data_IF_005746929199
#
_entry.id   IF_005746929199
#
_cell.length_a   1.000
_cell.length_b   1.000
_cell.length_c   1.000
_cell.angle_alpha   90.00
_cell.angle_beta   90.00
_cell.angle_gamma   90.00
#
_symmetry.space_group_name_H-M   'P 1'
#
loop_
_entity.id
_entity.type
_entity.pdbx_description
1 polymer ?
#
# COMPACT_ATOMS: atom_id res chain seq x y z
N UNK A 1 3.73 -14.32 10.48
CA UNK A 1 3.01 -15.32 9.74
C UNK A 1 3.73 -14.82 8.30
N UNK A 2 4.39 -15.73 7.96
CA UNK A 2 5.21 -15.52 6.28
C UNK A 2 3.87 -15.79 5.55
N UNK A 3 3.10 -14.72 4.83
CA UNK A 3 2.46 -15.22 3.81
C UNK A 3 2.76 -14.85 2.36
N UNK A 4 2.25 -16.31 1.64
CA UNK A 4 2.51 -16.17 0.29
C UNK A 4 2.16 -14.76 -0.43
N UNK A 5 2.77 -14.77 -1.60
CA UNK A 5 2.47 -13.31 -2.08
C UNK A 5 1.34 -13.18 -3.02
N UNK A 6 0.87 -12.37 -3.49
CA UNK A 6 -0.86 -11.95 -3.64
C UNK A 6 -0.59 -11.34 -5.23
N UNK A 7 -1.59 -11.22 -5.75
CA UNK A 7 -1.79 -10.88 -6.93
C UNK A 7 -0.83 -9.22 -7.34
N UNK A 8 -1.05 -8.83 -6.29
CA UNK A 8 -0.77 -7.18 -6.15
C UNK A 8 0.24 -7.04 -5.74
N UNK A 9 1.19 -7.74 -5.46
CA UNK A 9 2.72 -8.08 -5.14
C UNK A 9 3.90 -7.90 -6.15
N UNK A 10 4.96 -7.00 -6.17
CA UNK A 10 5.47 -6.53 -7.04
C UNK A 10 7.30 -7.45 -6.94
N UNK A 11 8.45 -7.85 -7.35
CA UNK A 11 9.33 -7.83 -7.15
C UNK A 11 10.52 -7.37 -7.59
N UNK A 12 11.85 -7.01 -7.40
CA UNK A 12 12.40 -6.03 -8.10
C UNK A 12 12.09 -5.15 -8.92
N UNK A 13 11.25 -4.20 -8.91
CA UNK A 13 9.83 -3.23 -9.70
C UNK A 13 9.80 -1.55 -9.15
N UNK A 14 10.44 -1.07 -10.30
CA UNK A 14 10.07 0.11 -9.94
C UNK A 14 8.53 0.43 -10.19
N UNK A 15 7.66 1.04 -9.52
CA UNK A 15 6.35 2.16 -9.79
C UNK A 15 6.72 3.27 -10.13
N UNK A 16 6.82 4.29 -11.07
CA UNK A 16 6.88 5.15 -11.66
C UNK A 16 5.80 5.90 -10.87
N UNK A 17 5.75 7.23 -10.47
CA UNK A 17 4.65 7.86 -10.49
C UNK A 17 3.48 7.96 -12.05
N UNK A 18 2.66 8.23 -11.78
CA UNK A 18 1.45 8.24 -12.89
C UNK A 18 1.88 9.41 -14.06
N UNK A 19 2.27 8.98 -15.34
CA UNK A 19 2.14 10.13 -16.34
C UNK A 19 1.50 11.08 -16.45
N UNK A 20 -0.07 10.67 -16.00
CA UNK A 20 -1.30 11.08 -15.44
C UNK A 20 -1.41 12.32 -14.75
N UNK A 21 -0.50 11.93 -13.47
CA UNK A 21 -0.57 12.94 -12.03
C UNK A 21 0.03 14.47 -12.47
N UNK A 22 -0.90 15.73 -11.78
CA UNK A 22 -0.67 16.55 -11.53
C UNK A 22 0.24 17.00 -10.52
N UNK A 23 0.77 16.01 -10.04
CA UNK A 23 1.99 16.55 -8.74
C UNK A 23 3.31 16.83 -9.50
N UNK A 24 3.93 18.12 -8.56
CA UNK A 24 4.76 18.17 -9.55
C UNK A 24 6.01 17.91 -8.31
N UNK A 25 5.44 17.45 -7.58
CA UNK A 25 6.54 16.69 -6.12
C UNK A 25 5.96 16.15 -5.04
N UNK A 26 6.70 14.74 -4.81
CA UNK A 26 6.43 14.03 -3.99
C UNK A 26 5.66 14.89 -2.82
N UNK A 27 4.38 14.53 -2.28
CA UNK A 27 4.28 15.27 -0.87
C UNK A 27 3.17 14.02 -0.39
N UNK A 28 3.10 14.17 1.50
CA UNK A 28 2.65 13.53 2.22
C UNK A 28 0.85 13.64 2.26
N UNK A 29 0.46 12.81 1.63
CA UNK A 29 -1.30 12.45 1.83
C UNK A 29 -1.92 13.23 2.70
N UNK A 30 -2.92 14.08 2.99
CA UNK A 30 -3.47 14.42 4.21
C UNK A 30 -3.97 13.60 5.04
N UNK A 31 -4.46 13.93 6.38
CA UNK A 31 -5.34 13.37 6.91
C UNK A 31 -7.14 14.32 6.22
N UNK A 32 -8.04 13.12 6.79
CA UNK A 32 -9.43 14.19 6.09
C UNK A 32 -10.13 14.27 7.23
N UNK A 33 -10.58 15.73 8.00
CA UNK A 33 -11.76 16.06 9.23
C UNK A 33 -10.41 15.39 10.32
N UNK A 34 -9.08 15.15 10.79
CA UNK A 34 -8.26 15.01 11.14
C UNK A 34 -8.30 12.97 11.73
N UNK A 35 -8.76 12.15 10.41
CA UNK A 35 -8.79 11.18 10.69
C UNK A 35 -8.27 10.70 9.01
N UNK A 36 -7.40 9.24 9.77
CA UNK A 36 -6.57 8.08 8.62
C UNK A 36 -7.49 8.56 7.10
N UNK A 37 -6.65 8.65 6.31
CA UNK A 37 -7.17 8.20 5.03
C UNK A 37 -6.82 6.95 4.30
N UNK A 38 -7.64 5.83 3.26
CA UNK A 38 -6.34 4.87 2.99
C UNK A 38 -4.65 5.42 2.35
N UNK A 39 -4.61 6.48 1.49
CA UNK A 39 -3.57 7.33 1.28
C UNK A 39 -2.69 7.43 2.05
N UNK A 40 -3.08 8.52 3.22
CA UNK A 40 -2.11 8.77 4.64
C UNK A 40 -1.82 7.29 5.10
N UNK A 41 -2.88 6.20 5.26
CA UNK A 41 -2.75 5.28 6.25
C UNK A 41 -1.45 4.41 5.68
N UNK A 42 -1.63 4.19 4.32
CA UNK A 42 -0.75 3.49 3.39
C UNK A 42 1.04 4.06 3.06
N UNK A 43 0.87 5.39 3.11
CA UNK A 43 1.49 6.33 2.93
C UNK A 43 2.96 5.93 4.32
N UNK A 44 2.24 6.38 5.68
CA UNK A 44 2.92 6.13 6.84
C UNK A 44 3.38 5.04 6.97
N UNK A 45 2.51 3.64 6.65
CA UNK A 45 3.46 2.18 6.78
C UNK A 45 4.76 1.82 5.58
N UNK A 46 4.48 2.27 4.89
CA UNK A 46 5.65 2.45 3.96
C UNK A 46 7.25 3.26 3.64
N UNK A 47 6.51 4.57 4.22
CA UNK A 47 7.63 5.80 4.06
C UNK A 47 8.40 5.60 5.77
N UNK A 48 7.72 5.58 6.76
CA UNK A 48 7.86 5.36 8.01
C UNK A 48 9.39 3.69 8.01
N UNK A 49 8.52 2.84 7.12
CA UNK A 49 9.30 1.66 7.34
C UNK A 49 9.75 1.00 5.92
N UNK A 50 10.29 1.37 5.82
CA UNK A 50 10.72 1.34 3.73
C UNK A 50 11.07 -0.35 4.02
N UNK A 51 10.44 -1.26 3.14
CA UNK A 51 11.07 -2.70 3.12
C UNK A 51 10.74 -3.58 4.31
N UNK A 52 9.59 -3.00 5.12
CA UNK A 52 9.16 -3.56 6.33
C UNK A 52 7.84 -4.44 5.87
N UNK A 53 6.90 -4.19 4.64
CA UNK A 53 5.80 -4.35 4.16
C UNK A 53 5.55 -4.91 2.73
N UNK A 54 5.13 -6.08 2.28
CA UNK A 54 4.33 -6.07 0.73
C UNK A 54 3.58 -5.13 0.22
N UNK A 55 2.99 -5.18 -0.68
CA UNK A 55 1.94 -4.06 -1.24
C UNK A 55 0.87 -4.76 -0.69
N UNK A 56 1.00 -6.32 -1.10
CA UNK A 56 -0.49 -6.77 -0.35
C UNK A 56 -0.93 -6.65 0.97
N UNK A 57 0.34 -6.64 2.03
CA UNK A 57 0.09 -6.52 3.62
C UNK A 57 -0.02 -4.92 3.59
N UNK A 58 0.43 -4.24 2.95
CA UNK A 58 -0.40 -2.75 3.24
C UNK A 58 -1.57 -2.26 2.59
N UNK A 59 -1.92 -3.35 1.97
CA UNK A 59 -3.28 -2.85 1.20
C UNK A 59 -4.30 -3.57 2.19
N UNK A 60 -3.94 -4.93 2.63
CA UNK A 60 -4.67 -5.61 3.66
C UNK A 60 -5.02 -4.94 5.14
N UNK A 61 -3.76 -4.55 5.83
CA UNK A 61 -3.59 -4.16 6.82
C UNK A 61 -4.77 -2.58 7.27
N UNK A 62 -4.56 -1.76 5.82
CA UNK A 62 -5.51 -0.36 5.81
C UNK A 62 -6.68 -0.57 5.56
N UNK A 63 -7.06 -1.91 4.99
CA UNK A 63 -8.71 -2.49 4.65
C UNK A 63 -9.20 -3.06 5.75
N UNK A 64 -8.29 -3.97 6.87
CA UNK A 64 -9.09 -4.30 7.97
C UNK A 64 -9.13 -3.78 8.93
N UNK A 65 -8.10 -2.80 9.97
CA UNK A 65 -7.57 -1.71 10.53
C UNK A 65 -8.97 -0.68 10.26
N UNK A 66 -9.33 -0.15 8.97
CA UNK A 66 -10.65 0.48 8.98
C UNK A 66 -11.91 -0.09 9.12
N UNK A 67 -12.14 -1.36 9.12
CA UNK A 67 -13.14 -2.30 9.30
C UNK A 67 -13.39 -2.91 11.37
N UNK A 68 -12.21 -2.63 11.62
CA UNK A 68 -11.78 -2.87 13.19
C UNK A 68 -11.85 -4.49 13.32
N UNK A 69 -11.08 -5.22 12.12
CA UNK A 69 -11.48 -6.06 12.62
C UNK A 69 -10.10 -7.23 12.99
N UNK A 70 -10.91 -7.89 14.48
CA UNK A 70 -9.60 -8.52 15.08
C UNK A 70 -8.48 -9.48 14.43
N UNK A 71 -7.21 -8.98 15.71
CA UNK A 71 -5.89 -9.93 15.41
C UNK A 71 -6.30 -11.40 14.80
N UNK A 72 -7.44 -12.12 15.52
CA UNK A 72 -7.58 -13.61 15.76
C UNK A 72 -8.28 -13.71 14.36
N UNK A 73 -9.15 -12.89 13.49
CA UNK A 73 -9.55 -13.09 12.52
C UNK A 73 -9.31 -12.72 11.36
N UNK A 74 -7.77 -11.92 11.42
CA UNK A 74 -7.21 -11.74 10.27
C UNK A 74 -6.47 -12.40 9.05
N UNK A 75 -6.23 -13.87 9.83
CA UNK A 75 -5.69 -14.84 8.91
C UNK A 75 -7.38 -14.92 7.71
N UNK A 76 -8.06 -15.78 8.35
CA UNK A 76 -9.38 -15.53 7.41
C UNK A 76 -10.14 -14.60 6.95
N UNK A 77 -10.18 -13.31 7.22
CA UNK A 77 -10.36 -12.23 6.30
C UNK A 77 -9.05 -11.87 5.27
N UNK A 78 -8.10 -12.33 5.26
CA UNK A 78 -6.86 -12.17 4.22
C UNK A 78 -7.55 -12.89 3.10
N UNK A 79 -7.63 -14.59 3.15
CA UNK A 79 -8.20 -15.35 2.62
C UNK A 79 -9.42 -15.05 1.78
N UNK A 80 -10.26 -14.37 2.61
CA UNK A 80 -11.50 -14.22 1.86
C UNK A 80 -11.35 -12.63 1.02
N UNK A 81 -10.53 -11.40 1.30
CA UNK A 81 -10.24 -10.77 0.76
C UNK A 81 -9.16 -10.60 -0.82
N UNK A 82 -8.32 -11.58 -0.89
CA UNK A 82 -7.78 -11.72 -1.92
C UNK A 82 -8.80 -12.70 -2.87
N UNK A 83 -9.39 -13.80 -1.79
CA UNK A 83 -10.30 -14.66 -3.20
C UNK A 83 -10.80 -13.62 -4.29
N UNK A 84 -10.82 -12.27 -4.14
CA UNK A 84 -11.13 -11.73 -5.36
C UNK A 84 -9.74 -10.54 -6.08
N UNK A 85 -10.04 -9.93 -7.02
CA UNK A 85 -8.98 -9.30 -7.43
C UNK A 85 -9.12 -8.03 -6.43
N UNK A 86 -7.86 -7.50 -6.06
CA UNK A 86 -7.25 -6.37 -5.74
C UNK A 86 -6.78 -5.16 -6.27
N UNK A 87 -6.99 -4.14 -6.19
CA UNK A 87 -5.92 -2.81 -7.13
C UNK A 87 -4.64 -2.98 -6.40
N UNK A 88 -3.71 -2.85 -6.92
CA UNK A 88 -2.60 -2.88 -6.23
C UNK A 88 -2.18 -1.42 -6.29
N UNK A 89 -0.52 -1.42 -5.02
CA UNK A 89 -0.41 0.15 -5.24
C UNK A 89 -0.14 0.83 -6.28
N UNK A 90 0.71 0.46 -7.55
CA UNK A 90 0.63 1.46 -8.58
C UNK A 90 -0.79 1.95 -9.19
N UNK A 91 -2.12 1.41 -8.99
CA UNK A 91 -3.01 2.29 -8.95
C UNK A 91 -3.41 3.11 -8.09
N UNK A 92 -2.67 3.27 -6.73
CA UNK A 92 -3.08 3.75 -5.33
C UNK A 92 -3.06 5.85 -5.76
N UNK A 93 -3.67 6.39 -4.89
CA UNK A 93 -3.38 7.54 -5.04
C UNK A 93 -1.97 8.54 -4.86
N UNK A 94 -1.15 7.41 -3.96
CA UNK A 94 0.39 7.42 -4.38
C UNK A 94 0.75 7.90 -5.30
N UNK A 95 1.02 7.01 -6.20
CA UNK A 95 1.62 7.35 -7.16
C UNK A 95 0.59 8.37 -8.38
N UNK A 96 -0.80 8.20 -8.34
CA UNK A 96 -1.43 9.04 -9.15
C UNK A 96 -1.63 10.59 -8.47
N UNK A 97 -1.58 10.57 -7.53
CA UNK A 97 -2.04 12.08 -6.85
C UNK A 97 -1.20 12.63 -5.88
N UNK A 98 0.04 11.77 -5.07
CA UNK A 98 0.90 12.68 -4.24
C UNK A 98 2.27 12.23 -4.73
N UNK A 99 2.75 12.20 -6.13
CA UNK A 99 3.58 12.07 -6.45
C UNK A 99 5.13 11.40 -6.32
N UNK A 100 4.26 10.17 -5.39
CA UNK A 100 5.21 9.02 -4.72
C UNK A 100 5.70 7.81 -6.14
N UNK A 101 7.28 8.04 -6.32
CA UNK A 101 7.22 6.04 -6.52
C UNK A 101 7.26 5.14 -5.00
N UNK A 102 6.96 4.02 -5.85
CA UNK A 102 7.03 2.63 -5.10
C UNK A 102 7.98 1.74 -5.51
N UNK A 103 8.75 1.51 -4.72
CA UNK A 103 9.65 0.44 -4.70
C UNK A 103 10.15 -0.53 -3.99
N UNK A 104 9.79 -1.76 -4.57
CA UNK A 104 9.61 -3.03 -4.17
C UNK A 104 10.78 -4.04 -4.66
N UNK A 105 11.84 -4.25 -3.95
CA UNK A 105 12.70 -5.31 -3.59
C UNK A 105 12.57 -7.09 -3.81
N UNK A 106 13.97 -7.47 -4.13
CA UNK A 106 13.78 -8.63 -3.96
C UNK A 106 12.90 -9.51 -3.66
N UNK A 107 12.28 -9.33 -2.22
CA UNK A 107 11.61 -9.88 -1.57
C UNK A 107 10.28 -9.60 -1.77
N UNK A 108 9.79 -8.76 -2.61
CA UNK A 108 8.50 -7.87 -2.72
C UNK A 108 8.07 -6.92 -1.44
N UNK A 109 9.02 -6.93 -1.22
CA UNK A 109 8.97 -5.13 0.21
C UNK A 109 9.03 -3.85 -0.38
N UNK A 110 8.30 -2.99 -0.12
CA UNK A 110 7.73 -1.50 -0.44
C UNK A 110 8.48 -0.71 0.47
N UNK A 111 8.81 0.53 -0.31
CA UNK A 111 9.47 1.49 0.07
C UNK A 111 9.00 2.82 -0.85
N UNK A 112 8.24 4.00 -0.37
CA UNK A 112 8.54 5.04 -1.43
C UNK A 112 9.46 5.91 -1.20
N UNK A 113 9.23 6.51 -2.54
CA UNK A 113 10.50 6.99 -3.17
C UNK A 113 9.93 8.55 -3.63
N UNK A 114 10.66 9.39 -3.71
CA UNK A 114 10.55 10.70 -3.78
C UNK A 114 11.32 11.51 -5.39
#
# INVERSE_FOLDING_TARGET
METEPESVDYFDTFITVAPDSGASSASEPPLRAGKETVSSASFEMIFRQPYRWRSSEVIFTVWADRRDIPEAERERAWAEFYAKGQPCLRSSDLAKRYGWGIHADHDGRVACTA
#
